data_IF_013227251744
#
_entry.id   IF_013227251744
#
_cell.length_a   1.000
_cell.length_b   1.000
_cell.length_c   1.000
_cell.angle_alpha   90.00
_cell.angle_beta   90.00
_cell.angle_gamma   90.00
#
_symmetry.space_group_name_H-M   'P 1'
#
loop_
_entity.id
_entity.type
_entity.pdbx_description
1 polymer ?
#
# COMPACT_ATOMS: atom_id res chain seq x y z
N UNK A 1 0.73 9.92 -20.79
CA UNK A 1 2.01 9.34 -19.98
C UNK A 1 1.85 9.50 -18.41
N UNK A 2 1.65 8.94 -17.60
CA UNK A 2 1.58 9.21 -15.96
C UNK A 2 3.33 9.26 -15.79
N UNK A 3 3.95 11.04 -15.31
CA UNK A 3 5.26 10.78 -15.04
C UNK A 3 5.54 10.52 -13.72
N UNK A 4 6.47 9.19 -13.63
CA UNK A 4 6.84 8.50 -12.13
C UNK A 4 7.95 9.92 -11.38
N UNK A 5 7.85 9.94 -10.14
CA UNK A 5 9.06 10.34 -8.99
C UNK A 5 8.83 9.62 -8.37
N UNK A 6 10.40 9.77 -8.28
CA UNK A 6 10.78 8.66 -7.11
C UNK A 6 9.98 8.90 -5.54
N UNK A 7 10.83 8.48 -4.28
CA UNK A 7 10.47 8.64 -2.99
C UNK A 7 11.09 9.94 -2.90
N UNK A 8 12.60 10.21 -2.71
CA UNK A 8 13.17 11.22 -2.33
C UNK A 8 12.29 12.65 -3.02
N UNK A 9 12.43 12.85 -4.31
CA UNK A 9 11.80 13.85 -4.79
C UNK A 9 10.51 14.32 -4.46
N UNK A 10 9.94 13.53 -3.49
CA UNK A 10 8.11 13.55 -3.28
C UNK A 10 8.27 13.82 -2.12
N UNK A 11 9.36 13.68 -1.07
CA UNK A 11 9.56 14.31 0.09
C UNK A 11 10.08 15.46 0.23
N UNK A 12 10.92 15.80 -0.70
CA UNK A 12 11.69 16.74 -0.81
C UNK A 12 10.47 18.10 -0.86
N UNK A 13 9.64 17.82 -2.31
CA UNK A 13 8.91 18.76 -2.61
C UNK A 13 7.43 18.82 -1.87
N UNK A 14 7.17 17.72 -0.90
CA UNK A 14 6.20 18.40 0.61
C UNK A 14 7.24 19.07 1.37
N UNK A 15 8.45 18.88 2.14
CA UNK A 15 9.34 19.49 2.60
C UNK A 15 9.29 21.14 2.18
N UNK A 16 9.53 21.26 1.42
CA UNK A 16 9.15 22.71 0.73
C UNK A 16 8.62 23.50 1.04
N UNK A 17 7.01 22.24 0.92
CA UNK A 17 5.44 23.12 1.14
C UNK A 17 5.18 22.74 2.54
N UNK A 18 5.97 22.16 3.42
CA UNK A 18 6.08 22.38 4.98
C UNK A 18 6.98 22.98 5.82
N UNK A 19 7.88 23.14 5.57
CA UNK A 19 8.97 23.80 6.57
C UNK A 19 9.74 25.05 6.44
N UNK A 20 9.65 24.91 4.40
CA UNK A 20 9.95 26.43 3.78
C UNK A 20 8.84 27.54 3.89
N UNK A 21 7.39 26.85 4.06
CA UNK A 21 6.18 27.35 4.10
C UNK A 21 5.58 28.05 2.61
N UNK A 22 6.38 27.93 1.88
CA UNK A 22 5.96 28.29 0.32
C UNK A 22 4.35 27.73 -0.12
N UNK A 23 3.44 27.88 -0.61
CA UNK A 23 2.04 27.25 -0.89
C UNK A 23 2.33 26.55 -1.63
N UNK A 24 1.90 25.02 -1.93
CA UNK A 24 1.58 24.49 -2.93
C UNK A 24 1.49 24.35 -3.85
N UNK A 25 1.26 24.85 -4.28
CA UNK A 25 1.17 25.58 -5.76
C UNK A 25 2.13 26.00 -6.34
N UNK A 26 2.66 27.45 -5.91
CA UNK A 26 3.86 27.09 -5.70
C UNK A 26 5.03 27.04 -6.59
N UNK A 27 5.17 25.86 -5.04
CA UNK A 27 6.09 24.66 -5.36
C UNK A 27 5.99 23.90 -6.38
N UNK A 28 4.50 23.64 -6.77
CA UNK A 28 4.30 22.50 -7.75
C UNK A 28 4.28 22.90 -9.52
N UNK A 29 4.12 24.12 -9.64
CA UNK A 29 4.53 25.38 -10.28
C UNK A 29 6.11 25.21 -10.65
N UNK A 30 7.17 25.70 -9.83
CA UNK A 30 8.12 25.63 -9.50
C UNK A 30 9.04 24.43 -10.22
N UNK A 31 8.27 22.93 -9.62
CA UNK A 31 8.99 21.83 -10.09
C UNK A 31 8.43 21.40 -11.19
N UNK A 32 7.87 22.07 -11.53
CA UNK A 32 6.83 21.66 -13.14
C UNK A 32 6.01 20.09 -12.89
N UNK A 33 5.53 19.76 -12.31
CA UNK A 33 4.60 18.90 -11.68
C UNK A 33 2.96 19.78 -11.60
N UNK A 34 1.95 18.41 -11.72
CA UNK A 34 0.71 18.56 -11.55
C UNK A 34 -0.01 19.24 -10.70
N UNK A 35 -0.56 20.35 -10.84
CA UNK A 35 -1.17 21.23 -9.31
C UNK A 35 -2.37 19.79 -8.30
N UNK A 36 -1.97 20.14 -7.42
CA UNK A 36 -2.66 19.16 -6.07
C UNK A 36 -1.91 17.97 -5.78
N UNK A 37 -0.29 17.39 -6.98
CA UNK A 37 0.60 16.81 -6.53
C UNK A 37 1.17 16.64 -4.61
N UNK A 38 1.31 17.63 -4.53
CA UNK A 38 2.08 18.18 -2.88
C UNK A 38 1.03 17.97 -2.17
N UNK A 39 -0.06 17.79 -2.15
CA UNK A 39 -1.65 17.93 -1.57
C UNK A 39 -2.06 16.17 -1.62
N UNK A 40 -1.81 15.52 -2.39
CA UNK A 40 -2.36 14.26 -2.79
C UNK A 40 -1.13 13.39 -2.01
N UNK A 41 0.38 13.99 -2.35
CA UNK A 41 1.67 13.10 -1.44
C UNK A 41 1.61 13.57 -0.13
N UNK A 42 1.18 14.52 0.27
CA UNK A 42 0.92 15.03 2.02
C UNK A 42 -0.28 13.81 2.75
N UNK A 43 -1.36 13.68 1.71
CA UNK A 43 -2.08 12.63 2.24
C UNK A 43 -1.91 10.80 2.38
N UNK A 44 -0.63 10.76 1.40
CA UNK A 44 -0.65 9.48 1.17
C UNK A 44 0.88 9.20 2.29
N UNK A 45 1.55 10.45 2.59
CA UNK A 45 2.61 10.54 3.60
C UNK A 45 1.96 10.33 5.17
N UNK A 46 1.09 10.63 5.22
CA UNK A 46 0.15 10.86 6.33
C UNK A 46 -0.77 9.33 7.04
N UNK A 47 -0.87 8.81 5.36
CA UNK A 47 -1.46 7.10 6.05
C UNK A 47 -0.99 6.28 6.26
N UNK A 48 0.55 6.11 5.45
CA UNK A 48 1.63 5.22 5.67
C UNK A 48 2.61 6.04 5.62
N UNK A 49 3.44 6.38 6.41
CA UNK A 49 4.88 6.60 6.88
C UNK A 49 6.00 6.39 6.23
N UNK A 50 6.20 5.15 6.44
CA UNK A 50 7.25 4.11 6.59
C UNK A 50 7.05 3.78 4.60
N UNK A 51 5.92 3.28 4.06
CA UNK A 51 5.44 3.04 3.30
C UNK A 51 4.99 3.99 2.19
N UNK A 52 4.94 5.53 2.43
CA UNK A 52 4.68 6.02 1.90
C UNK A 52 5.77 6.30 0.32
N UNK A 53 4.59 6.20 -0.85
CA UNK A 53 4.97 6.25 -2.03
C UNK A 53 5.89 4.37 -2.48
N UNK A 54 5.27 3.44 -2.17
CA UNK A 54 5.79 2.41 -2.87
C UNK A 54 5.71 2.32 -4.26
N UNK A 55 6.58 2.37 -4.82
CA UNK A 55 6.79 2.60 -6.49
C UNK A 55 6.00 1.30 -7.43
N UNK A 56 5.78 1.89 -8.39
CA UNK A 56 4.40 0.75 -9.39
C UNK A 56 5.16 -0.39 -9.70
N UNK A 57 4.44 -1.32 -8.69
CA UNK A 57 4.41 -2.72 -8.66
C UNK A 57 4.77 -2.87 -7.22
N UNK A 58 5.22 -2.47 -6.63
CA UNK A 58 5.65 -2.76 -4.92
C UNK A 58 3.87 -2.42 -4.61
N UNK A 59 3.35 -3.72 -3.83
CA UNK A 59 1.66 -3.32 -2.74
C UNK A 59 2.92 -3.33 -1.79
N UNK A 60 1.83 -2.36 -0.70
CA UNK A 60 2.45 -1.67 0.55
C UNK A 60 3.09 -2.93 1.11
N UNK A 61 3.97 -2.70 2.21
CA UNK A 61 4.35 -3.82 2.88
C UNK A 61 3.15 -4.27 3.47
N UNK A 62 2.15 -3.84 4.29
CA UNK A 62 0.80 -3.96 4.85
C UNK A 62 -0.40 -5.07 3.90
N UNK A 63 -0.47 -4.80 2.65
CA UNK A 63 -1.16 -4.83 2.23
C UNK A 63 -0.28 -6.70 0.88
N UNK A 64 1.13 -6.35 1.63
CA UNK A 64 1.60 -7.96 0.83
C UNK A 64 1.71 -9.05 1.78
N UNK A 65 1.37 -8.33 3.47
CA UNK A 65 1.22 -9.50 4.71
C UNK A 65 -0.65 -9.74 4.43
N UNK A 66 -1.28 -8.49 4.25
CA UNK A 66 -2.41 -9.17 4.07
C UNK A 66 -2.81 -10.20 2.85
N UNK A 67 -2.38 -10.08 2.31
CA UNK A 67 -2.17 -11.13 0.61
C UNK A 67 -1.89 -12.31 1.29
N UNK A 68 -0.66 -12.62 2.01
CA UNK A 68 -0.04 -14.15 2.62
C UNK A 68 -1.44 -14.55 3.34
N UNK A 69 -1.56 -13.88 4.65
CA UNK A 69 -2.74 -14.07 5.34
C UNK A 69 -4.05 -14.84 4.63
N UNK A 70 -3.74 -14.33 3.98
CA UNK A 70 -5.54 -14.56 3.20
C UNK A 70 -5.32 -15.90 2.44
N UNK A 71 -4.07 -15.67 1.58
CA UNK A 71 -3.94 -16.99 1.31
C UNK A 71 -3.67 -18.42 1.85
N UNK A 72 -2.59 -18.12 3.41
CA UNK A 72 -2.64 -19.21 4.52
C UNK A 72 -4.18 -19.38 4.74
N UNK A 73 -4.83 -18.72 5.02
CA UNK A 73 -5.98 -18.63 5.55
C UNK A 73 -6.72 -19.49 4.32
N UNK A 74 -7.21 -19.98 3.07
CA UNK A 74 -7.98 -20.38 2.68
C UNK A 74 -6.84 -21.37 2.28
N UNK A 75 -5.79 -22.00 2.79
CA UNK A 75 -4.96 -23.27 2.56
C UNK A 75 -5.60 -23.74 4.01
N UNK A 76 -5.33 -23.28 4.97
CA UNK A 76 -5.93 -23.96 6.60
C UNK A 76 -7.67 -24.06 6.54
N UNK A 77 -8.22 -23.34 5.72
CA UNK A 77 -9.51 -23.61 5.33
C UNK A 77 -10.10 -24.86 4.94
N UNK A 78 -8.98 -25.31 3.63
CA UNK A 78 -8.94 -26.29 2.73
C UNK A 78 -8.82 -27.56 3.57
N UNK A 79 -7.62 -27.74 4.53
CA UNK A 79 -7.00 -28.69 5.09
C UNK A 79 -8.36 -29.20 6.02
N UNK A 80 -8.76 -27.86 6.61
CA UNK A 80 -9.46 -28.39 7.54
C UNK A 80 -11.17 -29.06 7.42
N UNK A 81 -11.23 -28.61 5.83
CA UNK A 81 -12.66 -29.11 5.25
C UNK A 81 -12.55 -30.71 5.13
N UNK A 82 -10.86 -30.98 4.56
CA UNK A 82 -10.43 -32.46 4.18
C UNK A 82 -10.22 -33.37 5.29
N UNK A 83 -9.93 -32.67 6.69
CA UNK A 83 -10.41 -33.27 7.52
C UNK A 83 -11.30 -33.66 8.79
N UNK A 84 -12.67 -32.84 8.15
CA UNK A 84 -13.64 -33.15 8.11
C UNK A 84 -14.34 -34.21 7.45
N UNK A 85 -14.64 -33.82 6.30
CA UNK A 85 -14.86 -35.19 5.41
C UNK A 85 -14.18 -36.46 5.66
N UNK A 86 -12.94 -36.50 6.32
CA UNK A 86 -12.41 -37.52 6.32
C UNK A 86 -13.00 -38.50 8.08
N UNK A 87 -12.89 -37.36 8.77
CA UNK A 87 -13.82 -37.90 10.09
C UNK A 87 -15.38 -38.01 9.76
N UNK A 88 -15.23 -37.88 9.08
CA UNK A 88 -17.79 -37.81 8.78
C UNK A 88 -17.20 -39.30 8.57
N UNK A 89 -16.48 -39.74 7.04
CA UNK A 89 -16.61 -41.49 6.56
C UNK A 89 -15.97 -42.27 7.57
N UNK A 90 -15.01 -42.05 8.42
CA UNK A 90 -14.51 -42.57 9.70
C UNK A 90 -15.92 -43.03 10.23
N UNK A 91 -16.50 -41.99 10.85
CA UNK A 91 -18.13 -42.02 11.73
C UNK A 91 -19.12 -42.54 10.93
N UNK A 92 -19.53 -42.50 9.84
CA UNK A 92 -20.59 -43.08 9.15
C UNK A 92 -19.85 -44.90 8.92
N UNK A 93 -18.98 -44.82 9.12
CA UNK A 93 -18.24 -46.67 8.56
C UNK A 93 -18.89 -47.55 9.79
N UNK A 94 -19.38 -46.75 11.07
CA UNK A 94 -19.36 -48.02 12.23
C UNK A 94 -21.06 -48.31 12.22
#
# INVERSE_FOLDING_TARGET
>A
MSKKYDREFKLEAIRMATEEGHPATEVERRLGIGQGMISRWKRQLRTNEEDAFPGTGNLSTRDAQQRDLQRENERLRREREILKKALAIFSEGR
#
